data_IF_465384608698
#
_entry.id   IF_465384608698
#
_cell.length_a   1.000
_cell.length_b   1.000
_cell.length_c   1.000
_cell.angle_alpha   90.00
_cell.angle_beta   90.00
_cell.angle_gamma   90.00
#
_symmetry.space_group_name_H-M   'P 1'
#
loop_
_entity.id
_entity.type
_entity.pdbx_description
1 polymer ?
#
# COMPACT_ATOMS: atom_id res chain seq x y z
N UNK A 1 9.19 -8.28 16.96
CA UNK A 1 8.77 -8.31 15.32
C UNK A 1 7.56 -7.49 15.07
N UNK A 2 7.53 -7.40 14.14
CA UNK A 2 6.50 -6.53 13.53
C UNK A 2 5.32 -7.28 13.15
N UNK A 3 3.94 -6.97 13.84
CA UNK A 3 3.09 -8.13 13.01
C UNK A 3 2.45 -7.51 11.63
N UNK A 4 1.55 -8.30 10.81
CA UNK A 4 1.52 -8.00 9.57
C UNK A 4 0.22 -8.88 9.33
N UNK A 5 -0.90 -7.60 8.71
CA UNK A 5 -2.36 -7.77 8.69
C UNK A 5 -2.41 -8.16 7.07
N UNK A 6 -3.02 -9.72 6.39
CA UNK A 6 -2.82 -9.71 4.99
C UNK A 6 -4.25 -9.47 4.50
N UNK A 7 -3.84 -8.70 3.50
CA UNK A 7 -5.89 -8.56 3.04
C UNK A 7 -5.33 -9.38 1.94
N UNK A 8 -6.35 -10.26 1.51
CA UNK A 8 -6.76 -11.22 0.36
C UNK A 8 -6.36 -10.62 -0.66
N UNK A 9 -6.13 -11.18 -2.11
CA UNK A 9 -5.60 -10.80 -3.22
C UNK A 9 -6.91 -10.71 -4.47
N UNK A 10 -7.93 -11.47 -3.78
CA UNK A 10 -9.01 -11.59 -4.41
C UNK A 10 -10.25 -10.54 -3.53
N UNK A 11 -10.53 -10.18 -4.29
CA UNK A 11 -12.07 -9.35 -3.60
C UNK A 11 -12.11 -7.96 -4.34
N UNK A 12 -13.19 -6.94 -4.11
CA UNK A 12 -13.24 -5.73 -5.13
C UNK A 12 -12.36 -5.08 -5.21
N UNK A 13 -11.90 -4.41 -5.86
CA UNK A 13 -10.67 -3.65 -6.46
C UNK A 13 -11.07 -1.95 -5.26
N UNK A 14 -9.68 -1.78 -4.43
CA UNK A 14 -9.47 -0.48 -3.78
C UNK A 14 -9.82 0.80 -4.80
N UNK A 15 -10.76 1.92 -5.09
CA UNK A 15 -11.19 2.61 -5.63
C UNK A 15 -10.61 4.00 -5.28
N UNK A 16 -10.72 4.22 -4.17
CA UNK A 16 -10.77 5.57 -3.44
C UNK A 16 -10.68 5.37 -1.99
N UNK A 17 -10.18 6.91 -1.08
CA UNK A 17 -9.85 6.55 -0.08
C UNK A 17 -10.79 5.99 1.42
N UNK A 18 -12.06 6.18 0.78
CA UNK A 18 -12.64 6.10 1.25
C UNK A 18 -12.79 3.62 1.57
N UNK A 19 -12.32 3.47 0.12
CA UNK A 19 -12.03 1.92 0.25
C UNK A 19 -10.77 1.76 1.40
N UNK A 20 -10.11 2.37 1.21
CA UNK A 20 -9.09 2.32 1.89
C UNK A 20 -9.01 2.57 3.22
N UNK A 21 -10.07 3.50 4.06
CA UNK A 21 -10.32 3.14 5.05
C UNK A 21 -10.80 2.11 5.84
N UNK A 22 -11.63 1.00 4.46
CA UNK A 22 -12.86 0.14 4.78
C UNK A 22 -11.61 -0.92 5.14
N UNK A 23 -10.41 -0.83 5.17
CA UNK A 23 -9.42 -1.99 5.73
C UNK A 23 -8.97 -1.67 6.71
N UNK A 24 -9.08 -0.88 7.52
CA UNK A 24 -8.73 -0.94 8.84
C UNK A 24 -9.77 -1.42 9.60
N UNK A 25 -11.04 -1.65 9.20
CA UNK A 25 -11.99 -2.53 10.01
C UNK A 25 -11.83 -3.47 9.68
N UNK A 26 -10.75 -4.29 9.34
CA UNK A 26 -10.91 -5.32 8.65
C UNK A 26 -10.81 -6.09 10.08
N UNK A 27 -11.24 -7.29 10.35
CA UNK A 27 -10.75 -8.14 11.50
C UNK A 27 -9.23 -8.56 11.59
N UNK A 28 -8.23 -8.04 12.99
CA UNK A 28 -7.29 -8.17 13.51
C UNK A 28 -6.48 -6.79 12.20
N UNK A 29 -6.55 -6.27 11.58
CA UNK A 29 -6.36 -4.73 11.23
C UNK A 29 -5.81 -3.74 12.36
N UNK A 30 -6.72 -3.71 13.30
CA UNK A 30 -6.37 -2.62 14.22
C UNK A 30 -5.14 -3.23 15.12
N UNK A 31 -4.75 -4.20 15.70
CA UNK A 31 -3.79 -4.53 16.31
C UNK A 31 -2.75 -5.15 15.40
N UNK A 32 -2.60 -4.79 14.08
CA UNK A 32 -1.41 -5.16 13.13
C UNK A 32 -0.65 -3.94 12.85
N UNK A 33 0.94 -3.83 13.23
CA UNK A 33 1.61 -3.02 12.89
C UNK A 33 1.76 -2.33 11.30
N UNK A 34 1.48 -3.47 10.68
CA UNK A 34 1.64 -3.54 8.89
C UNK A 34 0.65 -3.78 8.58
N UNK A 35 -0.62 -3.04 7.51
CA UNK A 35 -1.30 -3.47 6.56
C UNK A 35 -0.70 -4.16 5.14
N UNK A 36 -0.65 -5.12 4.52
CA UNK A 36 -0.36 -5.39 3.79
C UNK A 36 -1.39 -5.83 2.21
N UNK A 37 -1.45 -5.06 1.66
CA UNK A 37 -1.71 -4.92 0.46
C UNK A 37 -1.80 -5.27 -1.08
N UNK A 38 -2.20 -6.89 -1.60
CA UNK A 38 -1.78 -7.13 -2.77
C UNK A 38 -2.19 -5.73 -3.64
N UNK A 39 -1.53 -5.77 -4.94
CA UNK A 39 -1.36 -5.18 -6.00
C UNK A 39 -2.53 -5.37 -6.38
N UNK A 40 -2.91 -6.59 -6.85
CA UNK A 40 -4.12 -7.15 -7.70
C UNK A 40 -5.36 -6.45 -6.96
N UNK A 41 -5.63 -5.80 -5.95
CA UNK A 41 -6.28 -5.23 -5.16
C UNK A 41 -6.77 -3.71 -5.44
N UNK A 42 -5.88 -3.13 -5.95
CA UNK A 42 -5.53 -1.82 -6.23
C UNK A 42 -6.23 -1.45 -7.50
N UNK A 43 -7.23 -0.42 -7.65
CA UNK A 43 -7.63 -0.07 -8.85
C UNK A 43 -6.28 0.53 -9.96
N UNK A 44 -6.30 0.15 -11.13
CA UNK A 44 -5.34 0.93 -11.72
C UNK A 44 -5.12 2.54 -12.00
N UNK A 45 -6.17 2.91 -11.46
CA UNK A 45 -6.42 4.57 -11.18
C UNK A 45 -5.21 4.73 -10.33
N UNK A 46 -4.99 4.42 -8.96
CA UNK A 46 -3.85 4.29 -7.92
C UNK A 46 -2.56 4.77 -8.55
N UNK A 47 -2.34 4.15 -9.66
CA UNK A 47 -0.63 4.01 -9.93
C UNK A 47 -0.97 5.45 -10.89
N UNK A 48 -2.51 6.01 -11.31
CA UNK A 48 -1.84 7.78 -12.28
C UNK A 48 -2.33 8.35 -11.09
N UNK A 49 -1.10 9.06 -10.86
CA UNK A 49 -1.00 10.20 -9.48
C UNK A 49 -1.51 11.31 -9.92
N UNK A 50 -2.45 11.62 -10.65
CA UNK A 50 -3.25 12.64 -11.01
C UNK A 50 -4.44 12.54 -11.20
N UNK A 51 -4.75 11.36 -10.91
CA UNK A 51 -5.88 10.95 -10.36
C UNK A 51 -6.26 11.11 -8.98
N UNK A 52 -5.12 11.29 -8.02
CA UNK A 52 -5.63 11.54 -6.51
C UNK A 52 -5.86 10.12 -5.57
N UNK A 53 -5.93 9.06 -6.07
CA UNK A 53 -6.21 8.05 -5.76
C UNK A 53 -5.30 7.69 -4.56
N UNK A 54 -3.81 7.36 -4.74
CA UNK A 54 -3.02 7.00 -4.39
C UNK A 54 -3.06 8.34 -3.09
N UNK A 55 -2.30 9.62 -3.17
CA UNK A 55 -2.65 10.47 -2.59
C UNK A 55 -3.98 10.19 -1.48
N UNK A 56 -4.83 10.18 -1.53
CA UNK A 56 -5.85 9.75 -0.73
C UNK A 56 -5.17 8.47 0.60
N UNK A 57 -4.74 7.62 -0.09
CA UNK A 57 -4.99 6.38 0.22
C UNK A 57 -4.36 6.49 1.46
N UNK A 58 -3.08 7.15 0.71
CA UNK A 58 -2.09 7.31 1.57
C UNK A 58 -2.11 8.24 2.69
N UNK A 59 -2.72 9.37 2.44
CA UNK A 59 -3.62 10.12 3.94
C UNK A 59 -4.65 9.53 4.65
N UNK A 60 -5.43 8.57 4.31
CA UNK A 60 -6.42 7.91 5.47
C UNK A 60 -5.50 7.11 6.21
N UNK A 61 -4.55 6.35 5.38
CA UNK A 61 -3.24 5.80 6.63
C UNK A 61 -2.66 6.25 7.87
N UNK A 62 -1.90 7.79 7.37
CA UNK A 62 -1.81 8.75 7.97
C UNK A 62 -2.55 9.29 8.84
N UNK A 63 -3.62 9.47 8.46
CA UNK A 63 -4.91 9.91 9.29
C UNK A 63 -4.93 8.91 10.43
N UNK A 64 -4.75 8.00 10.34
CA UNK A 64 -5.43 6.55 11.47
C UNK A 64 -4.32 6.01 11.66
N UNK A 65 -3.02 6.59 11.92
CA UNK A 65 -1.60 6.12 12.37
C UNK A 65 -1.35 4.59 11.72
N UNK A 66 -2.18 4.44 10.46
CA UNK A 66 -1.43 2.95 10.13
C UNK A 66 -0.35 2.92 9.12
N UNK A 67 0.04 1.61 9.20
CA UNK A 67 1.03 1.90 8.35
C UNK A 67 0.59 0.57 6.70
N UNK A 68 0.84 0.45 6.13
CA UNK A 68 0.49 -0.36 4.63
C UNK A 68 1.80 -0.19 3.98
N UNK A 69 1.81 -1.81 3.11
CA UNK A 69 2.69 -2.26 2.17
C UNK A 69 1.93 -2.69 1.34
N UNK A 70 2.28 -2.16 -0.17
CA UNK A 70 1.49 -2.46 -1.49
C UNK A 70 2.24 -3.17 -1.86
N UNK A 71 1.82 -4.35 -1.61
CA UNK A 71 2.76 -5.77 -2.26
C UNK A 71 2.48 -6.34 -3.87
N UNK A 72 3.68 -6.14 -4.94
CA UNK A 72 3.73 -6.93 -5.72
C UNK A 72 4.86 -6.26 -6.60
N UNK A 73 4.56 -6.66 -8.14
CA UNK A 73 5.39 -6.38 -9.22
C UNK A 73 5.09 -4.91 -9.73
N UNK A 74 4.93 -3.72 -9.46
CA UNK A 74 4.67 -2.14 -10.01
C UNK A 74 5.95 -2.50 -11.49
N UNK A 75 6.67 -2.70 -11.65
CA UNK A 75 7.73 -2.31 -12.65
C UNK A 75 7.25 -1.62 -13.50
N UNK A 76 5.98 -1.95 -14.70
CA UNK A 76 6.04 -1.46 -15.95
C UNK A 76 4.76 -0.29 -15.28
N UNK A 77 4.63 -0.18 -14.08
CA UNK A 77 3.78 0.93 -13.62
C UNK A 77 5.01 2.30 -13.61
N UNK A 78 5.71 1.61 -12.96
CA UNK A 78 7.72 3.04 -12.36
C UNK A 78 7.63 3.08 -14.00
N UNK A 79 8.20 2.05 -14.82
CA UNK A 79 8.30 2.75 -16.29
C UNK A 79 7.70 3.94 -16.87
N UNK A 80 6.47 3.55 -16.71
CA UNK A 80 5.12 4.40 -17.58
C UNK A 80 5.40 6.03 -16.89
N UNK A 81 6.03 5.58 -16.29
CA UNK A 81 5.38 6.94 -15.09
C UNK A 81 6.18 7.60 -14.40
N UNK A 82 7.19 8.75 -14.34
CA UNK A 82 8.50 9.15 -13.84
C UNK A 82 7.76 9.56 -12.34
N UNK A 83 6.42 10.28 -12.12
CA UNK A 83 5.77 10.79 -11.21
C UNK A 83 5.43 9.66 -10.37
N UNK A 84 4.96 8.41 -10.40
CA UNK A 84 4.42 7.12 -10.09
C UNK A 84 6.49 6.77 -9.61
N UNK A 85 7.21 6.78 -10.04
CA UNK A 85 8.72 5.89 -9.84
C UNK A 85 8.74 7.13 -8.36
N UNK A 86 9.08 7.79 -8.76
CA UNK A 86 8.95 9.53 -7.48
C UNK A 86 8.38 9.19 -6.15
N UNK A 87 7.38 8.72 -6.43
CA UNK A 87 5.65 8.31 -5.01
C UNK A 87 6.78 7.62 -4.54
N UNK A 88 6.71 6.29 -5.29
CA UNK A 88 6.76 5.10 -4.53
C UNK A 88 8.69 5.71 -3.74
N UNK A 89 9.46 5.88 -4.95
CA UNK A 89 10.71 6.37 -4.08
C UNK A 89 10.75 6.91 -2.72
N UNK A 90 10.23 7.82 -2.46
CA UNK A 90 9.84 9.21 -0.96
C UNK A 90 9.19 8.31 -0.33
N UNK A 91 8.16 7.46 -0.50
CA UNK A 91 7.29 6.62 0.19
C UNK A 91 8.15 5.27 0.38
N UNK A 92 8.93 4.85 -0.17
CA UNK A 92 10.15 3.60 0.28
C UNK A 92 11.01 3.98 1.58
N UNK A 93 11.29 5.41 1.65
CA UNK A 93 12.18 5.90 2.20
C UNK A 93 11.61 6.40 4.09
N UNK A 94 10.29 6.54 4.01
CA UNK A 94 9.29 6.62 4.89
C UNK A 94 8.96 5.09 6.16
N UNK A 95 8.72 5.16 6.75
CA UNK A 95 7.45 4.25 7.77
C UNK A 95 6.28 3.98 7.35
N UNK A 96 5.86 5.06 6.71
CA UNK A 96 4.08 5.17 6.21
C UNK A 96 3.88 3.83 5.79
N UNK A 97 3.99 4.21 4.38
CA UNK A 97 3.81 3.66 2.99
C UNK A 97 5.02 2.88 2.07
N UNK A 98 5.04 1.40 1.87
CA UNK A 98 5.72 1.01 1.13
C UNK A 98 5.89 0.16 0.03
N UNK A 99 6.81 0.07 -0.71
CA UNK A 99 6.21 -0.73 -2.26
C UNK A 99 7.08 -1.73 -2.22
N UNK A 100 6.17 -2.93 -1.81
CA UNK A 100 7.67 -3.80 -1.86
C UNK A 100 7.58 -5.15 -3.15
N UNK A 101 7.79 -5.77 -3.69
CA UNK A 101 8.16 -6.84 -4.48
C UNK A 101 6.95 -7.97 -4.42
N UNK A 102 7.19 -8.09 -3.32
CA UNK A 102 6.78 -9.45 -2.80
C UNK A 102 6.96 -9.75 -1.30
N UNK A 103 6.19 -10.53 -0.74
CA UNK A 103 6.14 -10.70 0.51
C UNK A 103 7.40 -11.36 1.41
N UNK A 104 8.59 -11.81 0.87
CA UNK A 104 9.92 -12.10 0.92
C UNK A 104 10.60 -10.63 0.82
N UNK A 105 10.13 -9.86 0.39
CA UNK A 105 10.90 -8.44 0.67
C UNK A 105 10.21 -7.60 1.72
N UNK A 106 9.13 -7.53 1.88
CA UNK A 106 8.61 -6.91 3.15
C UNK A 106 9.32 -7.84 4.18
N UNK A 107 9.12 -8.91 4.93
CA UNK A 107 9.76 -9.24 5.97
C UNK A 107 11.11 -9.18 5.82
N UNK A 108 11.82 -9.16 4.78
CA UNK A 108 13.32 -8.58 4.79
C UNK A 108 13.31 -6.54 5.41
N UNK A 109 12.24 -6.18 5.15
CA UNK A 109 12.59 -5.19 5.43
C UNK A 109 12.21 -5.15 7.01
N UNK A 110 11.18 -5.45 7.60
CA UNK A 110 10.35 -5.56 9.00
C UNK A 110 11.91 -6.37 9.73
N UNK A 111 12.22 -7.14 8.99
CA UNK A 111 13.55 -7.72 10.27
C UNK A 111 14.81 -6.43 10.21
N UNK A 112 15.15 -5.82 9.08
CA UNK A 112 16.08 -4.87 8.92
C UNK A 112 15.72 -3.87 9.15
#
# INVERSE_FOLDING_TARGET
MASVHHIPADGPLLRSGADALGLLYDEGAADADWIAVPVARLDPLFFDLSSGVAGEFAQKFVNYRARVAVVGDITAEIAASTALRDFVRESNRGVQMWFVADEAELTRRLEG
#
